data_IF_513304677295
#
_entry.id   IF_513304677295
#
_cell.length_a   1.000
_cell.length_b   1.000
_cell.length_c   1.000
_cell.angle_alpha   90.00
_cell.angle_beta   90.00
_cell.angle_gamma   90.00
#
_symmetry.space_group_name_H-M   'P 1'
#
loop_
_entity.id
_entity.type
_entity.pdbx_description
1 polymer ?
#
# COMPACT_ATOMS: atom_id res chain seq x y z
N UNK A 1 -5.71 -15.56 14.01
CA UNK A 1 -6.15 -14.26 13.95
C UNK A 1 -6.65 -14.07 12.42
N UNK A 2 -7.94 -13.87 12.16
CA UNK A 2 -8.15 -13.81 11.03
C UNK A 2 -8.08 -12.13 10.62
N UNK A 3 -7.68 -12.08 9.42
CA UNK A 3 -7.48 -10.89 8.90
C UNK A 3 -8.88 -10.70 7.70
N UNK A 4 -8.70 -9.09 7.73
CA UNK A 4 -9.35 -8.14 6.62
C UNK A 4 -9.24 -8.79 5.21
N UNK A 5 -10.17 -9.36 4.64
CA UNK A 5 -9.71 -9.21 3.23
C UNK A 5 -9.38 -8.40 2.34
N UNK A 6 -10.51 -7.30 2.34
CA UNK A 6 -10.18 -6.09 1.49
C UNK A 6 -9.75 -5.19 2.79
N UNK A 7 -8.61 -4.11 2.05
CA UNK A 7 -8.40 -3.20 3.27
C UNK A 7 -8.28 -1.54 2.16
N UNK A 8 -8.63 -0.67 2.68
CA UNK A 8 -8.31 0.86 2.73
C UNK A 8 -9.12 0.94 0.62
N UNK A 9 -10.28 -0.01 0.83
CA UNK A 9 -10.77 0.48 -0.73
C UNK A 9 -11.80 1.76 -1.04
N UNK A 10 -11.32 2.91 0.34
CA UNK A 10 -11.86 3.93 0.27
C UNK A 10 -11.30 5.39 0.38
N UNK A 11 -9.26 4.76 0.10
CA UNK A 11 -8.47 5.67 0.03
C UNK A 11 -8.01 6.00 -1.31
N UNK A 12 -7.36 6.48 -1.96
CA UNK A 12 -7.61 6.85 -3.29
C UNK A 12 -5.84 7.26 -3.07
N UNK A 13 -4.83 7.05 -4.08
CA UNK A 13 -3.82 7.10 -4.03
C UNK A 13 -3.46 7.09 -5.26
N UNK A 14 -1.64 8.20 -5.31
CA UNK A 14 -1.19 8.04 -6.74
C UNK A 14 0.71 7.77 -6.51
N UNK A 15 0.74 6.50 -6.85
CA UNK A 15 2.31 6.19 -6.55
C UNK A 15 3.27 7.24 -7.85
N UNK A 16 2.55 7.48 -8.60
CA UNK A 16 3.60 8.10 -9.34
C UNK A 16 4.23 9.85 -8.39
N UNK A 17 3.56 10.15 -7.29
CA UNK A 17 4.07 11.15 -6.13
C UNK A 17 5.56 10.94 -5.82
N UNK A 18 6.08 11.61 -5.99
CA UNK A 18 7.82 11.34 -5.34
C UNK A 18 7.66 10.69 -4.06
N UNK A 19 9.08 9.71 -3.58
CA UNK A 19 9.54 9.41 -2.26
C UNK A 19 9.08 10.53 -0.97
N UNK A 20 8.16 9.83 0.05
CA UNK A 20 8.51 11.06 1.43
C UNK A 20 9.25 10.46 2.31
N UNK A 21 10.05 11.67 3.20
CA UNK A 21 10.80 11.61 3.99
C UNK A 21 10.13 11.45 5.13
N UNK A 22 9.00 11.63 5.76
CA UNK A 22 8.85 11.67 6.71
C UNK A 22 6.84 11.41 6.36
N UNK A 23 6.16 10.69 7.55
CA UNK A 23 5.59 9.75 7.44
C UNK A 23 4.60 11.13 7.47
N UNK A 24 4.36 12.53 8.22
CA UNK A 24 4.14 13.62 8.33
C UNK A 24 3.24 14.62 7.06
N UNK A 25 4.73 14.30 6.22
CA UNK A 25 4.19 14.77 4.56
C UNK A 25 3.89 13.90 3.89
N UNK A 26 3.81 12.57 4.35
CA UNK A 26 2.52 11.85 3.72
C UNK A 26 1.30 11.90 3.75
N UNK A 27 1.03 11.89 5.02
CA UNK A 27 -0.44 12.17 5.71
C UNK A 27 -0.76 13.57 5.20
N UNK A 28 -0.57 14.39 5.14
CA UNK A 28 -1.12 15.52 4.41
C UNK A 28 -1.07 15.13 3.24
N UNK A 29 0.00 14.77 2.28
CA UNK A 29 -0.22 14.65 0.89
C UNK A 29 -1.67 13.58 0.61
N UNK A 30 -1.89 12.73 1.74
CA UNK A 30 -2.77 11.59 1.07
C UNK A 30 -4.32 12.16 1.33
N UNK A 31 -4.14 12.72 2.47
CA UNK A 31 -5.66 14.02 2.59
C UNK A 31 -5.68 14.49 1.90
N UNK A 32 -4.84 15.45 1.39
CA UNK A 32 -5.03 16.57 0.06
C UNK A 32 -5.50 15.92 -1.29
N UNK A 33 -4.63 14.62 -1.44
CA UNK A 33 -4.85 14.07 -3.07
C UNK A 33 -6.53 13.21 -3.07
N UNK A 34 -7.09 13.10 -1.28
CA UNK A 34 -8.07 12.52 -1.77
C UNK A 34 -9.40 13.70 -2.03
N UNK A 35 -9.16 14.73 -0.73
CA UNK A 35 -9.80 16.28 -0.89
C UNK A 35 -10.26 16.55 -2.49
N UNK A 36 -9.01 16.40 -2.95
CA UNK A 36 -8.82 17.02 -4.39
C UNK A 36 -9.92 16.06 -5.02
N UNK A 37 -9.35 14.97 -5.18
CA UNK A 37 -10.26 13.95 -6.11
C UNK A 37 -11.70 13.55 -5.98
N UNK A 38 -12.20 13.88 -4.58
CA UNK A 38 -13.68 13.99 -4.52
C UNK A 38 -14.27 15.00 -4.20
N UNK A 39 -13.56 15.92 -3.95
CA UNK A 39 -14.11 17.14 -4.29
C UNK A 39 -14.92 17.72 -3.08
N UNK A 40 -14.61 16.80 -1.82
CA UNK A 40 -14.96 17.08 -0.63
C UNK A 40 -14.06 16.65 0.63
N UNK A 41 -14.21 17.18 1.82
CA UNK A 41 -13.25 16.98 2.50
C UNK A 41 -13.41 15.22 3.19
N UNK A 42 -12.06 15.16 3.63
CA UNK A 42 -11.39 13.83 4.17
C UNK A 42 -11.82 13.43 5.66
N UNK A 43 -12.67 12.98 6.03
CA UNK A 43 -13.13 12.60 7.43
C UNK A 43 -12.34 11.17 7.94
N UNK A 44 -11.55 10.35 7.56
CA UNK A 44 -10.62 9.01 7.57
C UNK A 44 -9.54 9.49 8.40
N UNK A 45 -9.60 8.86 9.78
CA UNK A 45 -8.99 8.91 10.71
C UNK A 45 -7.46 7.97 10.26
N UNK A 46 -6.30 8.27 9.50
CA UNK A 46 -5.51 7.52 9.50
C UNK A 46 -4.67 7.41 9.94
N UNK A 47 -4.83 7.06 11.77
CA UNK A 47 -3.75 6.45 12.79
C UNK A 47 -4.95 5.54 13.62
N UNK A 48 -5.72 5.29 13.06
CA UNK A 48 -6.74 4.14 13.30
C UNK A 48 -6.00 2.85 12.84
N UNK A 49 -5.71 1.78 14.05
CA UNK A 49 -5.27 0.27 13.25
C UNK A 49 -5.95 -0.17 12.45
N UNK A 50 -5.47 -0.41 11.33
CA UNK A 50 -6.33 -1.13 9.99
C UNK A 50 -5.74 -2.71 9.96
N UNK A 51 -4.49 -3.26 10.09
CA UNK A 51 -4.13 -4.31 10.40
C UNK A 51 -3.46 -4.54 11.33
N UNK A 52 -4.10 -5.48 12.54
CA UNK A 52 -3.40 -5.69 13.67
C UNK A 52 -2.19 -6.88 13.54
N UNK A 53 -1.34 -6.89 12.68
CA UNK A 53 -0.44 -7.32 12.37
C UNK A 53 1.31 -6.54 12.85
N UNK A 54 2.41 -7.24 13.22
CA UNK A 54 3.81 -6.87 13.62
C UNK A 54 4.33 -6.53 12.20
N UNK A 55 3.98 -7.54 11.28
CA UNK A 55 4.41 -7.84 9.83
C UNK A 55 3.36 -8.39 8.89
N UNK A 56 3.70 -7.83 7.14
CA UNK A 56 2.82 -8.25 6.63
C UNK A 56 3.88 -7.73 5.34
N UNK A 57 3.86 -8.71 4.60
CA UNK A 57 4.07 -9.35 3.07
C UNK A 57 2.93 -8.59 1.71
N UNK A 58 3.89 -7.19 1.11
CA UNK A 58 2.86 -6.76 0.09
C UNK A 58 3.14 -7.74 -1.47
N UNK A 59 2.51 -8.08 -1.90
CA UNK A 59 2.94 -8.61 -3.37
C UNK A 59 2.84 -6.95 -4.42
N UNK A 60 2.87 -6.92 -5.66
CA UNK A 60 2.62 -5.65 -6.52
C UNK A 60 2.63 -6.37 -8.07
N UNK A 61 2.73 -5.96 -8.88
CA UNK A 61 2.86 -5.89 -10.34
C UNK A 61 3.74 -4.43 -10.70
N UNK A 62 4.47 -5.01 -11.63
CA UNK A 62 4.49 -3.50 -12.82
C UNK A 62 5.04 -4.40 -14.06
N UNK A 63 5.29 -3.64 -14.92
CA UNK A 63 5.84 -3.84 -16.45
C UNK A 63 7.18 -3.59 -16.38
N UNK A 64 8.04 -4.49 -16.35
CA UNK A 64 9.72 -4.57 -16.86
C UNK A 64 9.97 -3.92 -18.33
N UNK A 65 10.09 -3.03 -18.73
CA UNK A 65 10.50 -2.77 -20.18
C UNK A 65 12.06 -3.62 -20.55
N UNK A 66 13.05 -4.39 -19.98
CA UNK A 66 13.80 -4.85 -19.93
C UNK A 66 13.92 -6.45 -20.37
N UNK A 67 12.55 -6.72 -19.80
CA UNK A 67 12.35 -8.32 -19.84
C UNK A 67 10.99 -8.27 -21.32
N UNK A 68 10.54 -7.28 -21.15
CA UNK A 68 9.10 -7.02 -21.78
C UNK A 68 7.94 -8.04 -20.97
N UNK A 69 7.70 -8.05 -20.13
CA UNK A 69 7.11 -8.50 -19.35
C UNK A 69 6.62 -7.76 -17.71
N UNK A 70 5.48 -8.70 -17.30
CA UNK A 70 5.07 -8.05 -16.02
C UNK A 70 6.01 -8.99 -15.13
N UNK A 71 6.41 -8.69 -13.80
CA UNK A 71 7.30 -8.82 -12.51
C UNK A 71 6.44 -8.69 -11.50
N UNK A 72 6.26 -9.63 -10.53
CA UNK A 72 4.62 -9.56 -9.82
C UNK A 72 5.99 -9.78 -8.09
N UNK A 73 6.91 -9.14 -7.84
CA UNK A 73 7.69 -9.23 -6.48
C UNK A 73 6.66 -9.12 -5.13
N UNK A 74 7.55 -9.53 -3.82
CA UNK A 74 6.77 -9.37 -2.88
C UNK A 74 8.15 -8.58 -2.08
N UNK A 75 7.24 -8.04 -0.76
CA UNK A 75 8.30 -7.45 0.29
C UNK A 75 7.95 -7.52 1.52
N UNK A 76 8.35 -7.46 2.85
CA UNK A 76 7.88 -7.47 4.31
C UNK A 76 8.22 -6.28 4.32
N UNK A 77 7.12 -5.49 4.84
CA UNK A 77 6.98 -4.53 6.03
C UNK A 77 6.72 -4.90 7.03
N UNK A 78 7.77 -4.24 8.65
CA UNK A 78 7.44 -4.31 10.06
C UNK A 78 6.79 -3.14 10.34
N UNK A 79 5.51 -3.13 11.79
CA UNK A 79 5.24 -2.22 12.31
C UNK A 79 6.15 -1.37 13.08
N UNK A 80 5.75 -0.04 12.73
CA UNK A 80 6.93 0.62 13.62
C UNK A 80 7.03 0.65 15.41
N UNK A 81 5.59 0.14 15.60
CA UNK A 81 5.25 0.03 17.14
C UNK A 81 5.38 -1.59 17.35
N UNK A 82 5.56 -2.08 16.53
CA UNK A 82 5.59 -4.03 16.96
C UNK A 82 4.24 -4.32 17.29
N UNK A 83 3.40 -3.43 16.61
CA UNK A 83 1.68 -4.76 17.13
C UNK A 83 0.86 -4.23 15.83
N UNK A 84 0.66 -3.59 15.50
CA UNK A 84 -0.14 -3.08 14.32
C UNK A 84 0.33 -2.27 13.10
N UNK A 85 -0.07 -2.42 11.43
CA UNK A 85 0.12 -1.09 11.34
C UNK A 85 -1.40 0.15 11.14
N UNK A 86 -1.30 1.30 11.20
CA UNK A 86 -1.81 2.03 10.92
C UNK A 86 -1.90 2.74 9.26
N UNK A 87 -3.37 3.20 9.00
CA UNK A 87 -3.43 3.47 7.40
C UNK A 87 -2.21 4.36 6.85
N UNK A 88 -2.11 5.50 7.38
CA UNK A 88 -0.83 6.37 7.13
C UNK A 88 0.64 5.61 7.11
N UNK A 89 0.94 4.98 8.19
CA UNK A 89 2.11 4.27 7.87
C UNK A 89 2.24 2.83 6.84
N UNK A 90 0.64 2.09 7.11
CA UNK A 90 1.02 1.03 5.94
C UNK A 90 1.46 1.35 4.54
N UNK A 91 0.57 2.63 4.05
CA UNK A 91 0.53 2.94 2.95
C UNK A 91 1.91 4.16 3.08
N UNK A 92 2.15 4.83 3.96
CA UNK A 92 3.69 5.12 3.64
C UNK A 92 4.49 4.12 3.44
N UNK A 93 4.57 3.56 4.28
CA UNK A 93 5.77 2.11 3.76
C UNK A 93 5.79 1.68 2.13
N UNK A 94 4.12 1.56 1.52
CA UNK A 94 3.86 0.72 0.46
C UNK A 94 4.40 1.42 -0.65
N UNK A 95 4.07 3.22 -0.71
CA UNK A 95 4.33 4.14 -1.20
C UNK A 95 6.24 4.26 -1.76
N UNK A 96 6.63 4.31 -0.46
CA UNK A 96 8.18 4.60 -0.92
C UNK A 96 8.90 3.03 -1.06
N UNK A 97 8.05 1.85 -1.31
CA UNK A 97 9.19 0.63 -1.59
C UNK A 97 8.50 0.70 -3.35
N UNK A 98 7.27 0.88 -3.44
CA UNK A 98 7.13 0.41 -5.10
C UNK A 98 7.27 1.63 -5.96
N UNK A 99 7.03 2.70 -5.47
CA UNK A 99 7.52 4.00 -6.26
C UNK A 99 8.41 4.24 -7.55
N UNK A 100 9.83 3.58 -7.35
CA UNK A 100 10.45 3.42 -8.30
C UNK A 100 10.09 2.98 -9.48
N UNK A 101 9.03 1.98 -9.23
CA UNK A 101 8.81 0.69 -10.17
C UNK A 101 7.28 1.44 -10.99
N UNK A 102 6.37 2.06 -9.69
CA UNK A 102 5.28 2.26 -10.67
C UNK A 102 5.34 4.07 -11.03
N UNK A 103 6.35 4.39 -10.81
CA UNK A 103 6.18 6.33 -10.94
C UNK A 103 5.43 6.47 -12.36
N UNK A 104 6.11 5.76 -13.29
CA UNK A 104 6.16 5.47 -14.76
C UNK A 104 5.54 4.96 -15.11
N UNK A 105 4.52 3.49 -14.67
CA UNK A 105 3.89 2.54 -14.92
C UNK A 105 2.09 3.38 -15.23
N UNK A 106 1.53 2.79 -16.18
CA UNK A 106 -0.13 2.86 -16.44
C UNK A 106 -0.43 2.79 -14.83
N UNK A 107 -0.12 1.74 -14.39
CA UNK A 107 -1.31 0.63 -13.20
C UNK A 107 -0.27 1.75 -11.81
N UNK A 108 -0.59 2.48 -11.35
CA UNK A 108 0.29 3.68 -11.27
C UNK A 108 -0.91 4.39 -9.71
N UNK A 109 -2.52 3.79 -9.67
CA UNK A 109 -3.19 4.14 -8.87
C UNK A 109 -3.19 3.11 -7.67
N UNK A 110 -3.32 3.35 -6.73
CA UNK A 110 -3.85 2.69 -5.62
C UNK A 110 -5.49 2.51 -5.47
N UNK A 111 -6.09 0.64 -5.24
CA UNK A 111 -7.04 0.87 -4.99
C UNK A 111 -7.40 -0.42 -3.67
N UNK A 112 -6.57 -0.32 -3.23
CA UNK A 112 -6.51 -1.11 -1.78
C UNK A 112 -5.77 -2.47 -1.85
N UNK A 113 -5.64 -3.18 -0.40
CA UNK A 113 -5.24 -4.34 -0.57
C UNK A 113 -6.50 -5.65 -0.56
N UNK A 114 -5.77 -6.47 -1.11
CA UNK A 114 -6.91 -7.96 -1.00
C UNK A 114 -5.99 -8.99 -0.21
N UNK A 115 -5.98 -9.27 0.70
CA UNK A 115 -6.15 -10.49 1.28
C UNK A 115 -5.41 -11.74 0.33
N UNK A 116 -4.37 -12.54 0.42
CA UNK A 116 -4.22 -13.80 -0.15
C UNK A 116 -4.07 -14.92 0.78
N UNK A 117 -5.49 -15.89 0.46
CA UNK A 117 -5.70 -17.11 1.50
C UNK A 117 -4.71 -18.50 1.13
N UNK A 118 -3.63 -18.14 0.05
CA UNK A 118 -3.04 -19.83 -0.06
C UNK A 118 -1.69 -19.73 0.31
N UNK A 119 -0.78 -20.44 -0.04
CA UNK A 119 0.68 -20.39 0.26
C UNK A 119 1.40 -19.35 0.29
N UNK A 120 1.94 -18.61 1.43
CA UNK A 120 3.21 -17.60 1.40
C UNK A 120 4.23 -18.15 1.54
N UNK A 121 4.98 -19.06 0.62
CA UNK A 121 6.58 -19.59 0.72
C UNK A 121 7.43 -18.78 1.26
N UNK A 122 7.56 -17.45 0.61
CA UNK A 122 8.60 -15.85 1.14
C UNK A 122 8.22 -15.73 2.89
N UNK A 123 6.99 -15.81 3.02
CA UNK A 123 6.54 -15.10 4.54
C UNK A 123 5.62 -16.00 5.29
N UNK A 124 5.92 -17.72 5.35
CA UNK A 124 5.01 -18.33 6.21
C UNK A 124 4.10 -17.95 7.17
N UNK A 125 4.26 -17.26 8.15
CA UNK A 125 3.63 -17.17 9.34
C UNK A 125 3.17 -15.22 8.93
N UNK A 126 3.88 -15.08 7.99
CA UNK A 126 3.32 -13.37 7.64
C UNK A 126 1.47 -13.65 6.51
N UNK A 127 0.73 -12.68 6.98
CA UNK A 127 -0.10 -12.32 6.32
C UNK A 127 0.30 -11.64 5.00
N UNK A 128 -0.06 -12.16 3.14
CA UNK A 128 0.26 -11.42 2.09
C UNK A 128 -0.75 -10.82 1.94
N UNK A 129 -1.18 -9.26 1.51
CA UNK A 129 -1.71 -8.83 0.60
C UNK A 129 -1.09 -8.37 -0.93
N UNK A 130 -1.79 -8.45 -1.83
CA UNK A 130 -1.60 -8.00 -3.17
C UNK A 130 -2.10 -6.30 -3.35
N UNK A 131 -1.44 -5.68 -3.48
CA UNK A 131 -1.69 -3.83 -3.87
C UNK A 131 -2.36 -4.10 -5.50
N UNK A 132 -3.78 -3.75 -5.06
CA UNK A 132 -4.92 -3.63 -6.19
C UNK A 132 -4.63 -2.39 -6.94
N UNK A 133 -4.12 -2.24 -8.14
CA UNK A 133 -3.65 -1.44 -8.89
C UNK A 133 -4.21 -0.69 -9.80
N UNK A 134 -5.42 0.33 -9.88
CA UNK A 134 -5.77 0.94 -11.39
C UNK A 134 -5.03 1.69 -12.22
N UNK A 135 -5.63 2.08 -13.67
CA UNK A 135 -5.06 2.60 -14.47
C UNK A 135 -5.67 4.36 -14.81
#
# INVERSE_FOLDING_TARGET
MEYQNKISQNILWNFGKQKFLTIENFRLALKNYNEEIRGEFFSEDLDLPILKANKVAIQYEYWDQSIEDIVEPDFLLNADNGQFFTTAELLFKIHNQVHEKLKDDDHQFFEGLELWTGENPNYPDTPLYFLQQGS
#
